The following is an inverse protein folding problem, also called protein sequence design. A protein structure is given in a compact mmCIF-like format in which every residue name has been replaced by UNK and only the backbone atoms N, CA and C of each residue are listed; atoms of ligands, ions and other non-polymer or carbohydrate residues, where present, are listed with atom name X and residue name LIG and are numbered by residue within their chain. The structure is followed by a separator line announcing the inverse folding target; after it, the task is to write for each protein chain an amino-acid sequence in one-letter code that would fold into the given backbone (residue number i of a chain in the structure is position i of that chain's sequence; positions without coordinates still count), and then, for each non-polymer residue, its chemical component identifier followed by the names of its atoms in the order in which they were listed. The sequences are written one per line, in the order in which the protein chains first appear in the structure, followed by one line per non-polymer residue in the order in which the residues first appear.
data_IF_249657266033
#
_entry.id   IF_249657266033
#
_cell.length_a   1.000
_cell.length_b   1.000
_cell.length_c   1.000
_cell.angle_alpha   90.00
_cell.angle_beta   90.00
_cell.angle_gamma   90.00
#
_symmetry.space_group_name_H-M   'P 1'
#
loop_
_entity.id
_entity.type
_entity.pdbx_description
1 polymer ?
#
# COMPACT_ATOMS: atom_id res chain seq x y z
N UNK A 1 4.78 -24.31 14.29
CA UNK A 1 4.89 -22.55 13.55
C UNK A 1 3.11 -22.56 13.41
N UNK A 2 2.66 -21.43 14.49
CA UNK A 2 1.84 -21.35 14.20
C UNK A 2 1.38 -21.12 13.05
N UNK A 3 -0.41 -21.10 12.39
CA UNK A 3 -1.00 -20.96 10.79
C UNK A 3 -1.38 -19.34 11.38
N UNK A 4 -0.64 -18.61 10.67
CA UNK A 4 -0.95 -17.10 10.80
C UNK A 4 -2.60 -17.07 10.48
N UNK A 5 -3.46 -16.62 11.38
CA UNK A 5 -4.52 -16.24 11.09
C UNK A 5 -4.79 -14.79 10.53
N UNK A 6 -4.92 -15.50 8.98
CA UNK A 6 -4.84 -14.74 8.02
C UNK A 6 -6.10 -13.65 8.07
N UNK A 7 -7.33 -14.06 8.86
CA UNK A 7 -8.34 -12.92 8.68
C UNK A 7 -8.86 -12.45 10.41
N UNK A 8 -7.53 -12.55 11.13
CA UNK A 8 -7.71 -11.48 12.18
C UNK A 8 -8.28 -9.83 12.11
N UNK A 9 -9.21 -9.85 12.51
CA UNK A 9 -10.39 -9.04 12.67
C UNK A 9 -9.91 -8.05 13.98
N UNK A 10 -9.73 -6.67 14.07
CA UNK A 10 -9.50 -5.42 15.10
C UNK A 10 -10.39 -4.46 14.85
N UNK A 11 -11.62 -4.51 16.31
CA UNK A 11 -12.42 -3.02 15.86
C UNK A 11 -12.49 -2.24 16.68
N UNK A 12 -10.98 -1.92 17.66
CA UNK A 12 -10.62 -0.69 18.49
C UNK A 12 -9.89 0.55 17.43
N UNK A 13 -9.86 1.69 17.48
CA UNK A 13 -9.49 2.69 17.28
C UNK A 13 -7.98 2.31 17.50
N UNK A 14 -7.33 1.98 18.63
CA UNK A 14 -5.90 1.62 18.77
C UNK A 14 -5.25 0.20 18.61
N UNK A 15 -4.76 -0.03 18.04
CA UNK A 15 -3.85 -1.33 17.70
C UNK A 15 -2.39 -1.34 17.84
N UNK A 16 -2.13 -2.11 18.75
CA UNK A 16 -1.10 -2.36 19.50
C UNK A 16 0.18 -3.54 18.13
N UNK A 17 0.62 -2.89 17.62
CA UNK A 17 1.93 -3.61 16.66
C UNK A 17 3.32 -3.36 17.81
N UNK A 18 4.19 -4.44 17.72
CA UNK A 18 5.51 -4.11 18.33
C UNK A 18 5.44 -3.56 19.65
N UNK A 19 4.84 -3.85 20.53
CA UNK A 19 4.23 -2.95 21.65
C UNK A 19 4.23 -1.58 21.91
N UNK A 20 3.82 -1.08 20.34
CA UNK A 20 3.57 -0.03 20.68
C UNK A 20 1.84 0.54 19.86
N UNK A 21 1.21 1.32 20.53
CA UNK A 21 0.08 1.64 20.39
C UNK A 21 -0.38 2.84 18.97
N UNK A 22 -1.11 2.10 18.08
CA UNK A 22 -0.83 3.18 16.92
C UNK A 22 -2.72 2.97 16.52
N UNK A 23 -2.96 4.09 16.73
CA UNK A 23 -4.18 4.66 15.54
C UNK A 23 -4.49 4.07 14.58
N UNK A 24 -5.81 3.50 14.21
CA UNK A 24 -5.91 2.58 12.89
C UNK A 24 -7.76 3.41 12.37
N UNK A 25 -8.03 3.36 11.47
CA UNK A 25 -9.32 3.97 10.80
C UNK A 25 -10.21 2.58 10.85
N UNK A 26 -10.34 1.88 12.16
CA UNK A 26 -11.13 1.20 12.65
C UNK A 26 -12.19 1.72 12.92
N UNK A 27 -13.42 0.86 13.69
CA UNK A 27 -14.64 1.44 14.68
C UNK A 27 -15.41 0.02 15.26
N UNK A 28 -15.79 -0.04 16.45
CA UNK A 28 -16.95 -1.08 16.52
C UNK A 28 -17.93 -1.47 15.21
N UNK A 29 -17.92 -0.84 14.25
CA UNK A 29 -19.13 -1.72 13.08
C UNK A 29 -17.94 -1.96 11.83
N UNK A 30 -16.68 -1.53 11.66
CA UNK A 30 -15.91 -1.42 10.60
C UNK A 30 -14.36 -2.02 11.33
N UNK A 31 -14.12 -3.37 11.27
CA UNK A 31 -12.74 -3.55 11.59
C UNK A 31 -11.53 -3.22 10.39
N UNK A 32 -10.54 -3.63 11.21
CA UNK A 32 -9.41 -4.07 10.20
C UNK A 32 -8.59 -5.46 10.09
N UNK A 33 -8.20 -5.91 8.68
CA UNK A 33 -7.51 -6.93 8.99
C UNK A 33 -6.24 -6.67 9.44
N UNK A 34 -5.92 -7.11 10.63
CA UNK A 34 -4.02 -7.02 11.09
C UNK A 34 -3.46 -7.78 10.48
N UNK A 35 -3.30 -8.86 10.09
CA UNK A 35 -1.70 -9.18 9.17
C UNK A 35 -1.26 -8.14 7.88
N UNK A 36 -2.65 -7.44 7.51
CA UNK A 36 -2.20 -6.44 6.03
C UNK A 36 -1.43 -5.10 7.10
N UNK A 37 -1.76 -4.86 8.05
CA UNK A 37 -1.27 -3.73 8.76
C UNK A 37 0.03 -3.61 9.39
N UNK A 38 0.21 -5.30 9.83
CA UNK A 38 1.43 -5.74 10.24
C UNK A 38 2.06 -5.82 9.44
N UNK A 39 2.09 -5.90 7.94
CA UNK A 39 3.28 -6.25 7.24
C UNK A 39 3.54 -5.05 6.27
N UNK A 40 2.41 -3.75 6.33
CA UNK A 40 2.63 -2.40 5.44
C UNK A 40 3.64 -2.04 6.80
N UNK A 41 3.43 -1.86 7.96
CA UNK A 41 4.33 -1.77 9.44
C UNK A 41 5.75 -2.28 9.35
N UNK A 42 5.67 -3.53 8.76
CA UNK A 42 7.22 -3.95 8.95
C UNK A 42 7.76 -3.53 7.80
N UNK A 43 7.18 -3.33 6.63
CA UNK A 43 8.03 -2.93 5.00
C UNK A 43 8.39 -1.16 5.63
N UNK A 44 7.14 -0.30 6.17
CA UNK A 44 8.08 0.88 6.35
C UNK A 44 8.55 0.75 7.15
N UNK A 45 9.21 0.71 8.29
CA UNK A 45 9.98 0.38 9.34
C UNK A 45 11.35 -0.25 8.58
N UNK A 46 11.50 -1.17 7.63
CA UNK A 46 12.60 -1.66 6.97
C UNK A 46 12.99 -0.46 5.96
N UNK A 47 11.99 -0.10 5.65
CA UNK A 47 12.48 1.33 4.42
C UNK A 47 13.04 2.45 5.14
N UNK A 48 12.39 2.64 6.73
CA UNK A 48 13.13 3.81 7.28
C UNK A 48 14.32 3.16 7.46
N UNK A 49 14.55 1.92 8.14
CA UNK A 49 15.96 2.35 9.05
C UNK A 49 17.42 1.77 7.56
N UNK A 50 16.79 1.25 6.65
CA UNK A 50 17.95 1.28 4.76
C UNK A 50 18.07 2.99 4.93
N UNK A 51 16.91 3.53 4.58
CA UNK A 51 17.11 5.25 3.59
C UNK A 51 17.21 6.43 4.55
N UNK A 52 16.53 5.66 6.40
CA UNK A 52 16.95 7.35 7.26
C UNK A 52 15.19 8.21 6.77
N UNK A 53 15.33 8.52 5.28
CA UNK A 53 14.69 9.41 4.83
C UNK A 53 13.55 8.79 3.86
N UNK A 54 11.77 8.39 4.26
CA UNK A 54 11.50 7.67 3.26
C UNK A 54 10.33 8.64 2.91
N UNK A 55 9.72 8.80 1.41
CA UNK A 55 9.29 9.35 0.77
C UNK A 55 8.17 7.95 0.28
N UNK A 56 7.09 8.74 1.28
CA UNK A 56 5.28 7.61 0.88
C UNK A 56 4.76 8.03 0.11
N UNK A 57 4.26 7.54 -1.23
CA UNK A 57 3.45 7.39 -2.21
C UNK A 57 2.45 7.15 -2.40
N UNK A 58 1.65 7.35 -2.16
CA UNK A 58 -0.20 6.49 -2.66
C UNK A 58 -1.01 6.37 -3.73
N UNK A 59 -1.40 5.36 -4.25
CA UNK A 59 -2.10 5.92 -5.78
C UNK A 59 -3.01 4.78 -5.73
N UNK A 60 -4.20 5.19 -6.71
CA UNK A 60 -5.56 3.63 -6.76
C UNK A 60 -5.13 3.31 -8.25
N UNK A 61 -5.31 2.38 -8.62
CA UNK A 61 -5.04 1.71 -10.14
C UNK A 61 -6.77 1.19 -10.43
N UNK A 62 -7.33 1.51 -11.21
CA UNK A 62 -8.70 0.78 -11.48
C UNK A 62 -8.62 -0.13 -12.53
N UNK A 63 -8.54 -1.18 -12.22
CA UNK A 63 -8.63 -2.01 -13.67
C UNK A 63 -9.60 -2.27 -14.89
N UNK A 64 -9.45 -2.38 -16.26
CA UNK A 64 -10.35 -2.04 -17.18
C UNK A 64 -11.49 -2.90 -17.09
N UNK A 65 -11.37 -4.54 -16.60
CA UNK A 65 -11.69 -5.80 -16.82
C UNK A 65 -11.45 -6.65 -15.33
N UNK A 66 -13.10 -6.76 -14.58
CA UNK A 66 -12.48 -7.91 -14.02
C UNK A 66 -11.46 -8.86 -14.00
N UNK A 67 -10.13 -9.27 -12.74
CA UNK A 67 -9.75 -10.62 -12.91
C UNK A 67 -9.79 -11.59 -12.00
N UNK A 68 -9.84 -12.82 -12.33
CA UNK A 68 -9.27 -13.69 -10.67
C UNK A 68 -8.21 -13.85 -10.16
N UNK A 69 -7.29 -13.42 -11.19
CA UNK A 69 -5.70 -13.38 -10.33
C UNK A 69 -4.89 -11.94 -10.52
N UNK A 70 -3.71 -11.85 -10.13
CA UNK A 70 -3.18 -10.88 -9.76
C UNK A 70 -1.74 -10.47 -11.02
N UNK A 71 -1.85 -11.45 -11.92
CA UNK A 71 -0.83 -10.78 -12.62
C UNK A 71 -0.29 -9.53 -13.44
N UNK A 72 -1.08 -9.02 -13.93
CA UNK A 72 -1.02 -7.71 -14.19
C UNK A 72 -0.99 -6.73 -13.47
N UNK A 73 -1.39 -6.85 -11.97
CA UNK A 73 -0.75 -5.79 -10.77
C UNK A 73 0.75 -6.20 -10.39
N UNK A 74 1.32 -7.37 -10.56
CA UNK A 74 2.18 -8.34 -10.08
C UNK A 74 3.61 -7.76 -11.31
N UNK A 75 3.07 -7.81 -12.92
CA UNK A 75 3.53 -7.24 -13.99
C UNK A 75 3.82 -6.00 -13.79
N UNK A 76 3.18 -4.98 -13.39
CA UNK A 76 3.00 -3.66 -13.51
C UNK A 76 3.90 -3.05 -12.22
N UNK A 77 3.77 -4.00 -10.79
CA UNK A 77 4.60 -2.99 -9.68
C UNK A 77 6.17 -3.98 -10.01
N UNK A 78 6.32 -4.94 -10.88
CA UNK A 78 7.96 -5.36 -11.15
C UNK A 78 8.43 -4.02 -12.21
N UNK A 79 7.70 -4.20 -13.09
CA UNK A 79 8.02 -3.06 -13.93
C UNK A 79 8.40 -1.57 -13.53
N UNK A 80 7.06 -0.93 -12.94
CA UNK A 80 7.20 0.02 -11.96
C UNK A 80 8.48 0.32 -11.52
N UNK A 81 8.92 -0.93 -10.00
CA UNK A 81 10.16 -0.49 -9.18
C UNK A 81 11.11 -0.68 -10.66
N UNK A 82 11.58 -1.60 -10.71
CA UNK A 82 12.39 -1.42 -12.09
C UNK A 82 12.85 0.16 -12.34
N UNK A 83 11.80 0.63 -13.14
CA UNK A 83 11.67 1.82 -13.71
C UNK A 83 12.22 2.89 -12.17
N UNK A 84 12.13 2.77 -11.31
CA UNK A 84 12.33 3.83 -10.11
C UNK A 84 13.84 3.97 -9.52
N UNK A 85 13.96 2.53 -9.70
CA UNK A 85 15.57 1.66 -9.07
C UNK A 85 16.42 2.86 -10.14
N UNK A 86 16.41 2.33 -11.58
CA UNK A 86 17.12 2.73 -12.48
C UNK A 86 17.00 4.49 -12.73
N UNK A 87 15.71 4.96 -12.57
CA UNK A 87 15.64 6.52 -12.67
C UNK A 87 16.53 7.34 -11.65
N UNK A 88 16.39 7.08 -9.87
CA UNK A 88 16.55 7.83 -9.08
C UNK A 88 17.46 6.56 -8.59
N UNK A 89 18.47 5.91 -9.05
CA UNK A 89 19.80 4.98 -8.61
C UNK A 89 19.18 4.33 -7.36
N UNK A 90 18.50 3.95 -7.04
CA UNK A 90 18.70 3.13 -5.74
C UNK A 90 18.05 1.71 -5.71
N UNK A 91 18.59 1.23 -4.61
CA UNK A 91 18.37 -0.35 -4.68
C UNK A 91 17.22 -1.03 -3.44
N UNK A 92 16.75 -0.30 -3.31
CA UNK A 92 15.94 -0.84 -2.16
C UNK A 92 14.70 0.21 -2.07
N UNK A 93 13.37 -0.56 -2.30
CA UNK A 93 11.99 0.38 -3.05
C UNK A 93 11.03 -0.78 -2.04
N UNK A 94 9.92 -0.09 -1.73
CA UNK A 94 9.51 -0.62 -0.52
C UNK A 94 7.52 -0.68 -1.22
N UNK A 95 6.87 -1.75 -1.21
CA UNK A 95 5.76 -1.43 -1.65
C UNK A 95 4.75 -2.08 -1.08
N UNK A 96 3.14 -1.70 -1.24
CA UNK A 96 2.27 -2.81 -1.00
C UNK A 96 1.00 -2.29 -1.75
N UNK A 97 0.17 -3.04 -2.15
CA UNK A 97 -0.57 -2.89 -2.56
C UNK A 97 -2.17 -3.97 -2.07
N UNK A 98 -3.50 -3.37 -1.84
CA UNK A 98 -4.34 -4.11 -1.93
C UNK A 98 -5.75 -3.83 -2.94
N UNK A 99 -5.99 -5.19 -3.25
CA UNK A 99 -7.13 -5.27 -4.01
C UNK A 99 -8.18 -5.05 -3.38
N UNK A 100 -9.52 -4.69 -4.12
CA UNK A 100 -10.57 -4.33 -3.76
C UNK A 100 -11.65 -4.66 -4.74
N UNK A 101 -12.83 -5.00 -4.56
CA UNK A 101 -14.19 -4.72 -5.56
C UNK A 101 -15.58 -4.69 -4.59
N UNK A 102 -16.17 -3.56 -5.10
CA UNK A 102 -17.48 -3.37 -4.57
C UNK A 102 -18.62 -3.89 -5.59
N UNK A 103 -18.55 -4.58 -6.24
CA UNK A 103 -19.51 -5.23 -7.17
C UNK A 103 -21.05 -4.01 -7.46
N UNK A 104 -21.30 -3.68 -6.27
CA UNK A 104 -22.13 -2.83 -6.58
C UNK A 104 -22.18 -1.01 -6.77
N UNK A 105 -20.95 -1.14 -6.61
CA UNK A 105 -20.21 0.22 -6.97
C UNK A 105 -19.52 0.34 -8.39
N UNK A 106 -18.89 -0.28 -8.83
CA UNK A 106 -17.74 -0.59 -9.30
C UNK A 106 -17.79 -1.87 -10.51
N UNK A 107 -17.71 -1.92 -11.98
CA UNK A 107 -17.70 -2.60 -12.86
C UNK A 107 -16.45 -3.71 -12.44
N UNK A 108 -15.35 -3.35 -12.44
CA UNK A 108 -13.98 -3.85 -12.14
C UNK A 108 -13.28 -3.48 -10.65
N UNK A 109 -12.47 -4.47 -10.24
CA UNK A 109 -11.54 -4.40 -9.22
C UNK A 109 -10.67 -2.96 -8.95
N UNK A 110 -10.57 -2.57 -8.21
CA UNK A 110 -9.20 -1.53 -8.11
C UNK A 110 -8.35 -1.96 -7.24
N UNK A 111 -7.11 -1.45 -6.99
CA UNK A 111 -5.65 -1.74 -6.42
C UNK A 111 -5.85 -0.26 -5.45
N UNK A 112 -5.39 -0.10 -4.28
CA UNK A 112 -4.85 0.03 -3.34
C UNK A 112 -3.13 0.74 -3.18
N UNK A 113 -2.54 1.31 -3.92
CA UNK A 113 -1.06 0.61 -3.41
C UNK A 113 -0.34 2.15 -2.44
N UNK A 114 0.45 1.86 -2.24
CA UNK A 114 2.18 2.05 -1.64
C UNK A 114 3.30 2.06 -2.13
N UNK A 115 4.10 2.90 -2.44
CA UNK A 115 5.32 3.11 -2.62
C UNK A 115 6.30 3.71 -1.49
N UNK A 116 7.15 2.92 -0.91
CA UNK A 116 8.31 3.67 0.18
C UNK A 116 9.75 3.75 -0.65
N UNK A 117 9.72 5.01 -1.27
CA UNK A 117 10.91 5.07 -1.56
C UNK A 117 12.12 5.54 -1.06
N UNK A 118 13.20 6.01 -1.45
CA UNK A 118 14.51 6.67 -0.66
C UNK A 118 14.12 8.32 -1.05
N UNK A 119 13.71 8.78 0.24
CA UNK A 119 13.57 10.53 0.11
C UNK A 119 14.74 11.53 -0.15
N UNK A 120 15.70 11.19 -0.18
CA UNK A 120 16.86 11.70 -0.29
C UNK A 120 17.11 11.88 -2.17
N UNK A 121 16.55 10.96 -2.71
CA UNK A 121 16.62 10.73 -4.22
C UNK A 121 15.52 11.27 -4.76
N UNK A 122 14.52 10.76 -3.88
CA UNK A 122 12.89 11.03 -4.64
C UNK A 122 12.79 12.37 -3.44
N UNK A 123 12.17 13.53 -4.23
CA UNK A 123 11.56 14.82 -3.49
C UNK A 123 10.34 14.83 -3.74
N UNK A 124 9.72 14.56 -4.58
CA UNK A 124 8.45 14.73 -5.21
C UNK A 124 7.47 13.55 -5.91
N UNK A 125 6.52 13.31 -5.91
CA UNK A 125 5.60 11.96 -6.36
C UNK A 125 5.43 12.38 -7.75
N UNK A 126 5.72 13.41 -8.72
CA UNK A 126 5.44 13.93 -9.76
C UNK A 126 5.60 12.95 -10.78
N UNK A 127 6.74 12.39 -10.62
CA UNK A 127 7.55 11.72 -11.80
C UNK A 127 7.11 10.02 -11.88
N UNK A 128 6.97 9.80 -10.74
CA UNK A 128 6.29 8.16 -10.18
C UNK A 128 4.85 8.15 -10.81
N UNK A 129 3.88 9.47 -10.67
CA UNK A 129 2.33 9.36 -10.81
C UNK A 129 2.65 9.77 -12.23
N UNK A 130 3.55 10.56 -12.88
CA UNK A 130 3.43 9.79 -14.81
C UNK A 130 3.86 8.58 -14.85
N UNK A 131 4.79 7.88 -13.96
CA UNK A 131 5.26 6.63 -14.62
C UNK A 131 4.14 5.62 -14.14
N UNK A 132 3.66 5.64 -13.25
CA UNK A 132 2.20 5.03 -12.79
C UNK A 132 1.08 5.21 -13.86
N UNK A 133 0.84 6.22 -14.43
CA UNK A 133 -0.22 6.44 -15.09
C UNK A 133 0.36 5.76 -16.76
N UNK A 134 1.03 6.38 -16.75
CA UNK A 134 2.00 5.17 -17.93
C UNK A 134 1.75 4.19 -18.21
N UNK A 135 2.58 3.54 -17.21
CA UNK A 135 2.60 1.85 -17.27
C UNK A 135 1.50 1.00 -16.85
N UNK A 136 0.63 1.70 -16.12
CA UNK A 136 -0.62 1.22 -16.05
C UNK A 136 -2.27 1.14 -17.02
N UNK A 137 -1.65 1.87 -18.00
CA UNK A 137 -2.46 2.36 -19.28
C UNK A 137 -3.18 0.91 -20.02
N UNK A 138 -2.47 0.35 -19.99
CA UNK A 138 -3.05 -0.88 -20.99
C UNK A 138 -3.32 -1.71 -20.00
N UNK A 139 -3.37 -2.28 -18.51
CA UNK A 139 -4.46 -2.32 -17.46
C UNK A 139 -5.72 -1.84 -17.31
N UNK A 140 -5.79 -0.62 -17.68
CA UNK A 140 -6.74 0.02 -17.01
C UNK A 140 -6.63 1.74 -16.74
N UNK A 141 -7.39 2.28 -16.00
CA UNK A 141 -6.85 3.86 -15.57
C UNK A 141 -6.49 4.22 -14.27
N UNK A 142 -5.56 5.40 -14.07
CA UNK A 142 -5.19 6.00 -12.51
C UNK A 142 -6.51 7.04 -12.35
N UNK A 143 -7.22 7.20 -11.67
CA UNK A 143 -8.48 8.07 -10.94
C UNK A 143 -7.74 9.10 -11.31
N UNK A 144 -8.42 10.77 -11.79
CA UNK A 144 -8.00 11.61 -11.88
C UNK A 144 -8.30 12.39 -10.21
N UNK A 145 -8.83 11.95 -9.60
CA UNK A 145 -8.90 12.31 -8.47
C UNK A 145 -8.21 11.91 -7.12
N UNK A 146 -7.13 12.97 -7.28
CA UNK A 146 -6.16 12.54 -6.24
C UNK A 146 -6.24 12.60 -4.85
N UNK A 147 -6.33 11.33 -4.09
CA UNK A 147 -6.03 10.86 -3.09
C UNK A 147 -5.98 12.31 -2.10
N UNK A 148 -6.51 13.15 -1.34
CA UNK A 148 -5.78 14.15 -0.07
C UNK A 148 -4.84 13.69 0.33
N UNK A 149 -3.65 14.07 0.48
CA UNK A 149 -2.24 13.41 1.15
C UNK A 149 -2.12 12.48 0.66
N UNK A 150 -1.77 12.19 -0.81
CA UNK A 150 -0.94 10.87 -1.34
C UNK A 150 0.20 11.18 -1.26
N UNK A 151 0.46 11.57 -0.31
CA UNK A 151 2.13 11.39 -0.35
C UNK A 151 2.56 11.89 1.05
N UNK A 152 3.22 11.51 1.64
CA UNK A 152 4.33 11.70 3.12
C UNK A 152 5.99 11.58 2.70
N UNK A 153 6.15 12.56 3.71
CA UNK A 153 8.03 12.73 3.72
C UNK A 153 8.30 12.32 5.51
N UNK A 154 8.73 10.67 5.42
CA UNK A 154 8.95 10.52 6.77
C UNK A 154 10.45 10.65 6.81
N UNK A 155 11.19 11.33 7.98
CA UNK A 155 12.18 11.70 8.43
C UNK A 155 12.59 11.50 9.85
N UNK A 156 13.54 11.34 10.39
CA UNK A 156 13.80 11.35 11.64
C UNK A 156 13.15 12.64 13.00
N UNK A 157 13.24 13.60 12.53
CA UNK A 157 12.55 14.73 13.23
C UNK A 157 10.88 14.75 13.08
N UNK A 158 10.56 14.21 12.20
CA UNK A 158 8.36 14.18 12.73
C UNK A 158 8.35 12.71 12.45
N UNK A 159 9.29 11.45 13.07
CA UNK A 159 9.06 10.82 12.52
C UNK A 159 7.64 9.75 13.37
N UNK A 160 7.48 10.12 14.54
CA UNK A 160 6.46 9.35 15.42
C UNK A 160 5.37 10.32 14.54
N UNK A 161 5.01 11.09 14.59
CA UNK A 161 3.70 12.24 14.13
C UNK A 161 3.47 11.90 12.50
N UNK A 162 4.58 11.48 11.62
CA UNK A 162 4.44 11.58 9.98
C UNK A 162 3.86 9.81 10.10
N UNK A 163 4.79 8.67 10.82
CA UNK A 163 4.52 7.60 11.06
C UNK A 163 3.16 7.33 11.00
N UNK A 164 2.71 7.71 12.30
CA UNK A 164 1.28 7.46 12.79
C UNK A 164 0.24 7.94 11.21
N UNK A 165 0.35 9.32 11.09
CA UNK A 165 -0.92 9.59 9.87
C UNK A 165 -0.74 8.53 9.02
N UNK A 166 0.64 8.50 8.47
CA UNK A 166 0.80 7.13 7.41
C UNK A 166 -0.12 5.65 8.02
N UNK A 167 0.17 5.27 9.14
CA UNK A 167 -0.67 4.32 9.32
C UNK A 167 -1.63 4.19 9.39
N UNK A 168 -2.59 5.75 9.82
CA UNK A 168 -4.14 5.85 10.21
C UNK A 168 -4.43 5.97 8.79
N UNK A 169 -4.10 6.63 7.30
CA UNK A 169 -4.17 6.16 6.05
C UNK A 169 -3.92 4.58 5.55
N UNK A 170 -3.08 4.02 5.63
CA UNK A 170 -3.15 2.71 5.32
C UNK A 170 -3.87 1.65 5.80
N UNK A 171 -4.07 1.92 7.34
CA UNK A 171 -5.51 1.47 7.78
C UNK A 171 -7.06 1.67 7.15
N UNK A 172 -7.00 2.25 6.93
CA UNK A 172 -8.55 2.25 5.68
C UNK A 172 -7.74 1.16 4.40
N UNK A 173 -6.39 0.73 4.12
CA UNK A 173 -6.65 -0.17 2.75
C UNK A 173 -6.98 -1.52 3.89
N UNK A 174 -6.60 -1.72 5.11
CA UNK A 174 -7.03 -3.12 5.39
C UNK A 174 -8.32 -3.28 6.42
N UNK A 175 -9.47 -2.69 5.72
CA UNK A 175 -11.18 -2.82 5.69
C UNK A 175 -11.59 -4.17 4.99
N UNK A 176 -12.25 -4.78 5.42
CA UNK A 176 -12.99 -5.82 5.04
C UNK A 176 -13.36 -5.92 3.67
N UNK A 177 -13.94 -4.26 3.49
CA UNK A 177 -14.59 -3.91 2.22
C UNK A 177 -14.22 -4.02 0.89
N UNK A 178 -14.74 -4.86 -0.13
CA UNK A 178 -14.40 -5.22 -1.09
C UNK A 178 -13.51 -6.82 -1.51
N UNK A 179 -13.42 -6.91 -0.64
CA UNK A 179 -12.04 -8.15 -0.13
C UNK A 179 -12.67 -9.27 -0.04
N UNK A 180 -11.93 -10.31 -1.00
CA UNK A 180 -12.31 -11.87 -1.15
C UNK A 180 -13.00 -11.97 -2.11
N UNK A 181 -13.18 -11.27 -3.42
CA UNK A 181 -13.65 -11.42 -4.77
C UNK A 181 -12.41 -11.62 -5.63
N UNK A 182 -11.86 -13.05 -5.26
CA UNK A 182 -10.62 -13.70 -6.33
C UNK A 182 -10.51 -15.23 -6.27
N UNK A 183 -10.08 -15.50 -6.90
CA UNK A 183 -9.13 -17.17 -7.12
C UNK A 183 -8.92 -17.23 -5.65
N UNK A 184 -9.19 -18.69 -4.97
CA UNK A 184 -8.55 -18.95 -3.85
C UNK A 184 -7.21 -18.95 -4.01
N UNK A 185 -6.38 -19.05 -4.88
CA UNK A 185 -4.92 -18.97 -4.83
C UNK A 185 -4.08 -17.61 -5.29
N UNK A 186 -5.31 -16.63 -5.20
CA UNK A 186 -4.52 -15.48 -4.92
C UNK A 186 -4.99 -14.54 -3.74
N UNK A 187 -4.06 -13.72 -3.68
CA UNK A 187 -4.43 -13.08 -2.66
C UNK A 187 -5.19 -11.45 -2.66
N UNK A 188 -5.42 -10.95 -1.85
CA UNK A 188 -6.26 -9.92 -1.81
C UNK A 188 -4.84 -8.28 -1.49
N UNK A 189 -3.92 -9.04 -1.00
CA UNK A 189 -2.86 -8.05 -0.99
C UNK A 189 -1.34 -8.27 -1.13
N UNK A 190 -0.79 -8.03 -1.43
CA UNK A 190 0.96 -7.63 -1.37
C UNK A 190 1.81 -7.18 -0.98
N UNK A 191 3.19 -7.08 -0.28
CA UNK A 191 4.04 -6.41 0.03
C UNK A 191 5.38 -6.74 -0.29
N UNK A 192 6.31 -5.63 -0.46
CA UNK A 192 7.56 -6.27 -0.62
C UNK A 192 8.22 -7.00 0.15
N UNK A 193 9.32 -7.86 0.25
CA UNK A 193 9.85 -8.74 1.01
C UNK A 193 11.43 -8.19 1.68
N UNK A 194 11.15 -6.64 2.31
CA UNK A 194 12.82 -5.86 2.37
C UNK A 194 13.16 -6.32 4.08
N UNK A 195 14.58 -6.57 4.17
CA UNK A 195 15.15 -6.92 4.99
C UNK A 195 15.77 -6.48 5.78
#
# INVERSE_FOLDING_TARGET
MSKRNRKKLHYSRYLTINNEEIEVNASNKFGVFVPILERMFEQLDVCFRIHKRVHVVLFILQHRETSQDNKDISKFMNVLIQWIKRKYKTKKVGYAWVREWEKAKTKSHHYHCVLLVDGDRVRHPKEIIKAVKSKWFKFGNVPDKFLKNFYYNLRKENYKETRDAIFWRLSYYAKPRGKGYRNPQSSDYQTSRLK
#
